data_IF_759402998254
#
_entry.id   IF_759402998254
#
_cell.length_a   1.000
_cell.length_b   1.000
_cell.length_c   1.000
_cell.angle_alpha   90.00
_cell.angle_beta   90.00
_cell.angle_gamma   90.00
#
_symmetry.space_group_name_H-M   'P 1'
#
loop_
_entity.id
_entity.type
_entity.pdbx_description
1 polymer ?
#
# COMPACT_ATOMS: atom_id res chain seq x y z
N UNK A 1 -22.01 54.36 -13.53
CA UNK A 1 -20.75 53.83 -13.56
C UNK A 1 -19.71 53.33 -12.30
N UNK A 2 -19.27 53.96 -11.57
CA UNK A 2 -18.52 53.42 -9.97
C UNK A 2 -19.06 53.02 -9.68
N UNK A 3 -20.46 52.20 -9.35
CA UNK A 3 -20.84 50.94 -9.38
C UNK A 3 -20.50 50.06 -10.17
N UNK A 4 -20.73 50.09 -11.07
CA UNK A 4 -20.74 48.65 -12.35
C UNK A 4 -18.77 48.22 -12.13
N UNK A 5 -18.21 49.13 -11.95
CA UNK A 5 -16.44 49.00 -11.50
C UNK A 5 -16.50 48.18 -10.71
N UNK A 6 -16.83 48.48 -9.40
CA UNK A 6 -16.96 47.87 -8.00
C UNK A 6 -17.41 46.54 -8.20
N UNK A 7 -18.43 46.49 -8.51
CA UNK A 7 -18.79 45.05 -8.68
C UNK A 7 -17.65 44.32 -9.88
N UNK A 8 -17.19 44.19 -11.03
CA UNK A 8 -16.40 44.01 -11.67
C UNK A 8 -15.19 43.43 -10.80
N UNK A 9 -14.77 44.35 -9.99
CA UNK A 9 -13.53 44.33 -9.21
C UNK A 9 -13.63 43.13 -8.47
N UNK A 10 -14.91 43.17 -7.39
CA UNK A 10 -15.36 41.84 -6.71
C UNK A 10 -15.80 40.56 -7.17
N UNK A 11 -16.39 40.64 -8.25
CA UNK A 11 -16.11 39.45 -9.22
C UNK A 11 -14.87 38.91 -10.06
N UNK A 12 -13.91 39.79 -10.24
CA UNK A 12 -12.37 39.33 -9.90
C UNK A 12 -11.44 38.44 -9.02
N UNK A 13 -12.13 39.02 -7.61
CA UNK A 13 -11.79 38.62 -6.59
C UNK A 13 -11.83 37.46 -6.21
N UNK A 14 -13.00 36.80 -6.41
CA UNK A 14 -13.92 35.44 -6.04
C UNK A 14 -13.21 34.60 -7.20
N UNK A 15 -12.59 34.95 -8.49
CA UNK A 15 -12.40 33.92 -8.75
C UNK A 15 -11.31 32.95 -8.64
N UNK A 16 -10.23 33.76 -7.96
CA UNK A 16 -8.54 33.61 -7.76
C UNK A 16 -8.42 32.81 -6.77
N UNK A 17 -9.06 31.69 -6.13
CA UNK A 17 -9.51 31.00 -5.08
C UNK A 17 -9.33 29.03 -6.15
N UNK A 18 -7.91 29.42 -6.66
CA UNK A 18 -7.42 28.32 -6.98
C UNK A 18 -6.70 27.21 -6.03
N UNK A 19 -7.92 26.24 -5.28
CA UNK A 19 -7.03 25.63 -4.24
C UNK A 19 -6.50 24.00 -4.68
N UNK A 20 -5.47 24.42 -5.00
CA UNK A 20 -4.70 23.20 -5.36
C UNK A 20 -4.73 21.90 -4.45
N UNK A 21 -5.10 20.66 -5.11
CA UNK A 21 -5.65 19.51 -4.78
C UNK A 21 -3.88 18.89 -4.19
N UNK A 22 -4.85 18.44 -2.30
CA UNK A 22 -3.44 17.87 -1.75
C UNK A 22 -3.61 16.59 -1.91
N UNK A 23 -2.65 16.23 -2.25
CA UNK A 23 -1.94 14.96 -2.91
C UNK A 23 -0.84 14.29 -2.21
N UNK A 24 -0.87 13.07 -1.16
CA UNK A 24 0.21 12.54 -0.16
C UNK A 24 0.26 10.74 -1.37
N UNK A 25 1.52 11.22 -1.22
CA UNK A 25 2.42 9.55 -2.21
C UNK A 25 2.61 9.32 -0.16
N UNK A 26 2.86 7.94 -0.53
CA UNK A 26 3.59 6.87 -0.13
C UNK A 26 4.36 6.18 -0.68
N UNK A 27 5.34 5.44 -0.88
CA UNK A 27 6.48 4.69 -1.00
C UNK A 27 7.28 5.94 -2.01
N UNK A 28 7.73 5.31 -3.01
CA UNK A 28 8.87 5.71 -4.14
C UNK A 28 7.73 6.47 -5.36
N UNK A 29 8.39 7.85 -5.03
CA UNK A 29 7.04 8.73 -6.04
C UNK A 29 8.55 8.61 -7.39
N UNK A 30 7.31 8.57 -8.54
CA UNK A 30 7.88 8.61 -9.88
C UNK A 30 8.34 7.37 -10.12
N UNK A 31 7.58 6.29 -9.62
CA UNK A 31 8.25 4.43 -9.76
C UNK A 31 7.69 4.30 -11.34
N UNK A 32 7.21 4.64 -11.69
CA UNK A 32 6.72 4.44 -13.49
C UNK A 32 7.86 5.37 -14.58
N UNK A 33 8.27 6.47 -13.87
CA UNK A 33 9.42 7.00 -14.55
C UNK A 33 10.33 6.46 -14.17
N UNK A 34 10.79 5.87 -13.15
CA UNK A 34 12.21 5.57 -12.76
C UNK A 34 12.09 3.79 -13.23
N UNK A 35 11.35 3.51 -13.63
CA UNK A 35 11.51 1.89 -13.89
C UNK A 35 11.66 1.85 -15.21
N UNK A 36 12.00 2.93 -15.83
CA UNK A 36 12.54 2.63 -17.16
C UNK A 36 13.62 3.31 -17.35
N UNK A 37 14.18 3.36 -16.36
CA UNK A 37 16.14 3.60 -16.29
C UNK A 37 16.62 2.30 -16.07
N UNK A 38 15.76 1.32 -16.15
CA UNK A 38 16.57 -0.29 -15.30
C UNK A 38 16.24 -0.98 -16.58
N UNK A 39 17.25 -1.94 -16.85
CA UNK A 39 16.97 -3.02 -17.98
C UNK A 39 17.88 -4.42 -17.58
N UNK A 40 16.97 -5.26 -17.70
CA UNK A 40 16.87 -6.28 -17.75
C UNK A 40 18.39 -7.33 -18.15
N UNK A 41 19.00 -7.69 -17.65
CA UNK A 41 20.40 -8.21 -17.65
C UNK A 41 21.49 -7.86 -17.62
N UNK A 42 21.25 -5.97 -17.24
CA UNK A 42 22.20 -5.15 -17.90
C UNK A 42 22.26 -4.34 -16.04
N UNK A 43 21.34 -4.01 -15.72
CA UNK A 43 20.92 -3.34 -13.93
C UNK A 43 21.94 -4.58 -12.95
N UNK A 44 22.35 -3.93 -12.30
CA UNK A 44 22.47 -4.64 -10.83
C UNK A 44 21.95 -3.78 -9.81
N UNK A 45 21.66 -4.71 -8.27
CA UNK A 45 21.32 -4.33 -7.21
C UNK A 45 21.51 -3.03 -6.93
N UNK A 46 23.19 -2.67 -7.30
CA UNK A 46 23.53 -1.49 -6.83
C UNK A 46 23.08 0.13 -7.42
N UNK A 47 22.75 -0.33 -9.08
CA UNK A 47 22.42 0.51 -9.80
C UNK A 47 20.43 0.94 -9.45
N UNK A 48 20.20 -0.16 -8.86
CA UNK A 48 18.63 -0.08 -8.35
C UNK A 48 18.22 0.53 -7.11
N UNK A 49 19.07 0.72 -6.09
CA UNK A 49 19.06 1.21 -5.06
C UNK A 49 19.26 2.76 -5.25
N UNK A 50 20.41 2.79 -6.15
CA UNK A 50 21.04 4.30 -6.79
C UNK A 50 19.74 5.04 -7.34
N UNK A 51 18.84 4.09 -8.03
CA UNK A 51 17.39 4.75 -8.65
C UNK A 51 16.53 5.05 -7.96
N UNK A 52 16.28 3.91 -7.15
CA UNK A 52 14.93 3.83 -6.26
C UNK A 52 15.61 4.23 -4.67
N UNK A 53 16.77 3.65 -4.56
CA UNK A 53 16.63 3.80 -3.15
C UNK A 53 16.29 1.99 -2.35
N UNK A 54 16.31 2.26 -1.12
CA UNK A 54 16.18 0.68 -0.42
C UNK A 54 14.50 -0.01 -1.16
N UNK A 55 14.27 -1.16 -1.52
CA UNK A 55 12.99 -1.53 -1.68
C UNK A 55 12.43 -1.35 -0.13
N UNK A 56 11.17 -1.30 -1.05
CA UNK A 56 9.57 -1.48 0.51
C UNK A 56 9.34 -2.17 0.71
N UNK A 57 9.98 -3.94 0.36
CA UNK A 57 9.76 -5.20 0.77
C UNK A 57 10.45 -5.92 -0.28
N UNK A 58 11.25 -7.29 0.32
CA UNK A 58 11.91 -8.14 -0.16
C UNK A 58 10.91 -9.41 -0.19
N UNK A 59 11.10 -10.45 -1.02
CA UNK A 59 10.33 -11.90 -0.73
C UNK A 59 10.92 -12.62 0.39
N UNK A 60 9.87 -13.18 0.89
CA UNK A 60 10.12 -13.71 2.27
C UNK A 60 11.11 -15.20 2.03
N UNK A 61 10.89 -15.46 0.94
CA UNK A 61 11.55 -16.88 1.02
C UNK A 61 12.74 -16.83 0.08
N UNK A 62 13.23 -15.12 -1.00
CA UNK A 62 13.48 -15.31 -1.72
C UNK A 62 14.38 -13.96 -1.37
N UNK A 63 15.29 -13.27 -0.83
CA UNK A 63 16.07 -12.31 -0.87
C UNK A 63 16.57 -11.45 -2.07
N UNK A 64 16.57 -12.21 -3.33
CA UNK A 64 16.63 -11.54 -4.75
C UNK A 64 15.42 -11.02 -5.40
N UNK A 65 14.14 -10.87 -4.26
CA UNK A 65 12.93 -10.56 -5.41
C UNK A 65 12.52 -9.32 -4.21
N UNK A 66 12.63 -8.13 -4.62
CA UNK A 66 12.34 -6.70 -4.67
C UNK A 66 11.55 -5.88 -4.68
N UNK A 67 10.47 -5.78 -4.06
CA UNK A 67 9.27 -5.12 -4.36
C UNK A 67 9.72 -3.66 -3.93
N UNK A 68 9.32 -2.22 -5.01
CA UNK A 68 8.89 -1.26 -4.84
C UNK A 68 6.96 -1.04 -4.95
N UNK A 69 6.89 0.04 -4.11
CA UNK A 69 5.43 0.74 -3.78
C UNK A 69 5.33 1.99 -4.15
N UNK A 70 4.36 2.39 -4.73
CA UNK A 70 4.20 4.02 -5.05
C UNK A 70 2.68 4.23 -5.04
N UNK A 71 2.01 4.57 -4.02
CA UNK A 71 0.54 4.65 -3.69
C UNK A 71 0.31 6.45 -3.49
N UNK A 72 -0.15 7.18 -4.35
CA UNK A 72 -0.51 8.18 -4.51
C UNK A 72 -2.44 8.36 -4.55
N UNK A 73 -2.52 9.52 -2.97
CA UNK A 73 -3.94 9.31 -2.00
C UNK A 73 -4.19 10.55 -2.48
N UNK A 74 -5.38 11.69 -3.75
CA UNK A 74 -5.45 12.49 -3.48
C UNK A 74 -6.97 12.38 -2.59
N UNK A 75 -6.69 13.55 -1.78
CA UNK A 75 -8.29 14.59 -1.50
C UNK A 75 -9.28 14.89 -1.94
N UNK A 76 -10.41 14.45 -1.98
CA UNK A 76 -11.11 15.30 -3.15
C UNK A 76 -12.12 16.56 -2.43
N UNK A 77 -12.22 17.60 -4.09
CA UNK A 77 -12.68 18.22 -3.80
C UNK A 77 -14.32 18.70 -3.06
N UNK A 78 -14.45 19.83 -2.15
CA UNK A 78 -15.84 20.06 -1.43
C UNK A 78 -17.03 19.38 -1.59
N UNK A 79 -17.01 19.31 -3.00
CA UNK A 79 -18.40 18.31 -3.82
C UNK A 79 -18.23 16.90 -3.77
N UNK A 80 -17.25 16.54 -3.21
CA UNK A 80 -16.98 15.29 -3.13
C UNK A 80 -16.87 14.64 -1.60
N UNK A 81 -17.32 15.68 -0.73
CA UNK A 81 -17.45 15.51 0.46
C UNK A 81 -16.25 15.11 1.10
N UNK A 82 -15.21 15.77 0.75
CA UNK A 82 -13.21 15.65 0.70
C UNK A 82 -12.83 13.98 1.29
N UNK A 83 -13.73 12.91 0.56
CA UNK A 83 -13.54 11.43 -0.01
C UNK A 83 -12.04 11.55 -0.09
N UNK A 84 -11.21 10.47 0.44
CA UNK A 84 -9.72 10.15 -0.46
C UNK A 84 -10.11 9.28 -1.84
N UNK A 85 -9.35 9.72 -2.42
CA UNK A 85 -9.29 8.53 -3.67
C UNK A 85 -8.28 8.33 -4.08
N UNK A 86 -7.62 7.13 -4.39
CA UNK A 86 -6.10 6.30 -4.89
C UNK A 86 -6.16 6.68 -6.54
N UNK A 87 -5.07 7.93 -6.68
CA UNK A 87 -4.67 8.32 -7.90
C UNK A 87 -3.68 7.62 -8.70
N UNK A 88 -2.49 6.99 -7.96
CA UNK A 88 -1.99 6.41 -8.22
C UNK A 88 -1.67 4.85 -7.04
N UNK A 89 -1.52 3.56 -7.84
CA UNK A 89 -0.97 2.35 -7.14
C UNK A 89 -0.40 1.70 -8.16
N UNK A 90 1.09 1.84 -8.26
CA UNK A 90 2.41 1.29 -8.75
C UNK A 90 3.16 0.57 -8.12
N UNK A 91 3.03 -0.84 -8.68
CA UNK A 91 4.42 -1.77 -7.81
C UNK A 91 4.90 -2.14 -8.96
N UNK A 92 6.32 -2.23 -8.62
CA UNK A 92 7.50 -2.51 -9.55
C UNK A 92 8.44 -4.11 -8.86
N UNK A 93 8.14 -5.53 -9.70
CA UNK A 93 8.89 -6.21 -9.07
C UNK A 93 9.89 -6.34 -9.83
N UNK A 94 11.33 -6.59 -8.85
CA UNK A 94 12.29 -6.98 -9.83
C UNK A 94 12.83 -8.30 -9.07
N UNK A 95 13.27 -9.30 -10.03
CA UNK A 95 14.10 -9.96 -9.34
C UNK A 95 15.60 -10.27 -10.00
N UNK A 96 16.04 -10.35 -8.92
CA UNK A 96 17.85 -10.59 -9.35
C UNK A 96 18.66 -11.73 -8.73
N UNK A 97 19.45 -12.39 -9.95
CA UNK A 97 20.10 -13.32 -9.77
C UNK A 97 21.46 -13.42 -8.70
N UNK A 98 21.97 -14.68 -8.54
CA UNK A 98 22.96 -14.66 -7.49
C UNK A 98 24.02 -14.14 -7.49
N UNK A 99 24.46 -13.47 -8.38
CA UNK A 99 25.25 -11.92 -8.88
C UNK A 99 25.11 -10.42 -8.57
N UNK A 100 23.53 -10.77 -8.09
CA UNK A 100 22.73 -9.55 -8.21
C UNK A 100 22.37 -8.63 -9.47
N UNK A 101 22.56 -9.71 -10.47
CA UNK A 101 21.93 -8.92 -11.82
C UNK A 101 20.79 -8.82 -12.28
N UNK A 102 19.64 -8.06 -12.66
CA UNK A 102 18.58 -7.81 -12.73
C UNK A 102 17.57 -9.17 -13.95
N UNK A 103 17.20 -10.29 -13.39
CA UNK A 103 16.60 -11.37 -14.24
C UNK A 103 15.19 -11.24 -14.78
N UNK A 104 14.20 -10.61 -13.99
CA UNK A 104 13.15 -10.40 -14.32
C UNK A 104 12.52 -8.35 -13.84
N UNK A 105 11.51 -8.41 -14.16
CA UNK A 105 10.78 -6.99 -14.52
C UNK A 105 9.44 -6.94 -14.61
N UNK A 106 8.90 -6.82 -13.23
CA UNK A 106 7.48 -6.47 -13.55
C UNK A 106 6.81 -5.61 -13.08
N UNK A 107 6.04 -4.53 -13.76
CA UNK A 107 5.33 -3.39 -13.41
C UNK A 107 3.46 -3.38 -13.55
N UNK A 108 2.94 -3.29 -12.55
CA UNK A 108 1.70 -3.22 -12.80
C UNK A 108 1.19 -1.89 -11.57
N UNK A 109 0.49 -1.58 -12.89
CA UNK A 109 -0.31 0.28 -12.05
C UNK A 109 -1.58 -0.24 -12.05
N UNK A 110 -2.60 0.68 -11.20
CA UNK A 110 -3.64 0.50 -10.84
C UNK A 110 -4.78 -0.29 -11.67
N UNK A 111 -4.58 0.10 -13.13
CA UNK A 111 -5.48 -0.59 -13.95
C UNK A 111 -4.86 -2.23 -13.96
N UNK A 112 -4.06 -2.80 -13.45
CA UNK A 112 -4.00 -4.44 -13.38
C UNK A 112 -4.48 -4.84 -11.80
N UNK A 113 -4.81 -3.43 -10.83
CA UNK A 113 -5.84 -4.21 -9.82
C UNK A 113 -6.90 -5.05 -9.68
N UNK A 114 -6.34 -5.82 -9.15
CA UNK A 114 -7.47 -6.99 -9.01
C UNK A 114 -8.02 -6.84 -7.92
N UNK A 115 -9.68 -6.42 -7.71
CA UNK A 115 -10.62 -6.63 -6.46
C UNK A 115 -10.87 -7.98 -5.90
N UNK A 116 -9.89 -7.72 -4.48
CA UNK A 116 -10.29 -9.06 -3.75
C UNK A 116 -11.53 -9.40 -3.25
N UNK A 117 -12.56 -10.30 -3.49
CA UNK A 117 -13.66 -10.54 -3.12
C UNK A 117 -13.10 -11.23 -1.87
N UNK A 118 -13.74 -11.11 -0.47
CA UNK A 118 -13.72 -12.33 0.57
C UNK A 118 -14.59 -13.09 0.73
N UNK A 119 -13.97 -14.67 0.18
CA UNK A 119 -15.25 -15.65 -0.02
C UNK A 119 -16.16 -15.61 1.86
N UNK A 120 -17.23 -15.62 1.66
CA UNK A 120 -18.07 -16.07 3.30
C UNK A 120 -17.77 -17.33 3.38
N UNK A 121 -17.02 -18.34 3.02
CA UNK A 121 -17.09 -19.53 3.36
C UNK A 121 -16.26 -19.43 4.68
N UNK A 122 -16.77 -19.96 5.58
CA UNK A 122 -16.16 -19.68 7.09
C UNK A 122 -15.49 -21.05 6.63
N UNK A 123 -14.13 -21.34 6.67
CA UNK A 123 -12.72 -22.48 7.09
C UNK A 123 -13.06 -22.88 8.29
N UNK A 124 -14.01 -24.01 8.70
CA UNK A 124 -14.31 -25.07 9.75
C UNK A 124 -12.43 -25.06 9.96
N UNK A 125 -11.73 -24.51 10.51
CA UNK A 125 -10.91 -25.43 11.51
C UNK A 125 -11.11 -26.54 12.21
N UNK A 126 -11.10 -27.80 12.06
CA UNK A 126 -11.10 -28.65 13.10
C UNK A 126 -9.90 -28.77 13.77
N UNK A 127 -9.60 -27.30 14.47
CA UNK A 127 -9.36 -27.00 15.30
C UNK A 127 -10.12 -27.16 16.76
N UNK A 128 -10.08 -29.02 17.05
CA UNK A 128 -10.78 -29.84 17.99
C UNK A 128 -10.82 -28.50 19.49
N UNK A 129 -12.45 -28.18 19.29
CA UNK A 129 -13.16 -27.30 20.58
C UNK A 129 -12.66 -28.23 21.74
N UNK A 130 -11.18 -28.74 22.27
CA UNK A 130 -11.07 -28.52 23.58
C UNK A 130 -12.35 -27.49 24.50
N UNK A 131 -13.27 -28.72 24.65
CA UNK A 131 -14.99 -28.47 25.32
C UNK A 131 -13.92 -27.32 26.54
N UNK A 132 -14.74 -26.20 26.53
CA UNK A 132 -14.56 -25.28 27.37
C UNK A 132 -14.66 -25.74 28.60
N UNK A 133 -15.76 -26.91 29.27
CA UNK A 133 -16.06 -27.50 30.33
C UNK A 133 -15.03 -28.27 30.10
N UNK A 134 -14.30 -28.96 28.99
CA UNK A 134 -13.14 -29.88 29.66
C UNK A 134 -12.06 -29.39 30.12
N UNK A 135 -12.08 -27.76 29.60
CA UNK A 135 -10.44 -27.24 30.30
C UNK A 135 -11.10 -26.32 31.65
N UNK A 136 -12.06 -26.03 32.01
CA UNK A 136 -12.41 -25.57 33.16
C UNK A 136 -12.53 -27.00 34.23
N UNK A 137 -13.36 -28.16 34.02
CA UNK A 137 -13.09 -29.36 34.98
C UNK A 137 -11.64 -29.57 35.45
N UNK A 138 -11.52 -29.07 34.20
CA UNK A 138 -9.43 -29.77 34.09
C UNK A 138 -8.94 -29.13 35.46
N UNK A 139 -8.63 -27.43 35.43
CA UNK A 139 -8.63 -26.22 35.97
C UNK A 139 -8.99 -26.82 37.51
N UNK A 140 -10.10 -27.07 38.07
CA UNK A 140 -10.96 -27.47 38.92
C UNK A 140 -10.62 -28.99 39.83
N UNK A 141 -10.08 -29.98 39.00
CA UNK A 141 -9.59 -31.04 39.65
C UNK A 141 -7.94 -30.45 40.19
N UNK A 142 -7.19 -29.99 39.26
CA UNK A 142 -5.63 -29.43 39.54
C UNK A 142 -5.89 -28.91 40.95
N UNK A 143 -6.71 -27.90 41.48
CA UNK A 143 -6.96 -27.02 42.32
C UNK A 143 -6.66 -27.76 43.55
N UNK A 144 -8.21 -28.46 43.63
CA UNK A 144 -8.37 -29.46 44.64
C UNK A 144 -7.63 -30.90 44.69
N UNK A 145 -6.08 -31.32 44.07
CA UNK A 145 -4.99 -32.02 44.33
C UNK A 145 -4.03 -31.23 44.98
N UNK A 146 -4.05 -29.58 44.71
CA UNK A 146 -2.77 -28.91 45.42
C UNK A 146 -2.86 -28.80 46.68
N UNK A 147 -4.45 -28.52 47.00
CA UNK A 147 -4.67 -28.29 48.34
C UNK A 147 -4.61 -30.23 49.48
N UNK A 148 -4.69 -30.84 48.87
CA UNK A 148 -4.23 -32.29 49.90
C UNK A 148 -2.49 -32.52 50.06
N UNK A 149 -2.13 -31.51 49.84
CA UNK A 149 -0.44 -32.04 50.39
C UNK A 149 -0.16 -31.03 51.29
#
# INVERSE_FOLDING_TARGET
MKETVYLLLILLFTISCQRNEIVKTHGIAYLEKREKLIFVNKSNKNDTINIFGQPSTKGMTNDNLWIYIERTIGKGKLLKLGRNYLTKNNVLVLEFDKYGILRKKEFYNKDKMKKITFTKNITENEMRKENFIYSFLSSIRQKMQSKRK
#
